data_IF_313491022523
#
_entry.id   IF_313491022523
#
_cell.length_a   1.000
_cell.length_b   1.000
_cell.length_c   1.000
_cell.angle_alpha   90.00
_cell.angle_beta   90.00
_cell.angle_gamma   90.00
#
_symmetry.space_group_name_H-M   'P 1'
#
loop_
_entity.id
_entity.type
_entity.pdbx_description
1 polymer ?
#
# COMPACT_ATOMS: atom_id res chain seq x y z
N UNK A 1 -5.95 -40.51 -34.41
CA UNK A 1 -7.28 -40.56 -33.27
C UNK A 1 -6.35 -40.54 -31.85
N UNK A 2 -6.55 -39.79 -31.62
CA UNK A 2 -5.85 -38.67 -30.41
C UNK A 2 -6.64 -37.87 -29.42
N UNK A 3 -8.63 -38.45 -29.33
CA UNK A 3 -9.81 -38.15 -28.67
C UNK A 3 -9.48 -38.35 -26.98
N UNK A 4 -8.62 -39.53 -26.88
CA UNK A 4 -9.01 -40.14 -25.41
C UNK A 4 -8.25 -39.19 -24.28
N UNK A 5 -7.13 -38.66 -24.34
CA UNK A 5 -6.32 -37.61 -23.44
C UNK A 5 -7.22 -36.32 -22.81
N UNK A 6 -7.51 -35.64 -23.99
CA UNK A 6 -8.35 -34.50 -23.11
C UNK A 6 -9.25 -34.70 -22.03
N UNK A 7 -10.42 -35.61 -22.41
CA UNK A 7 -11.13 -36.10 -21.50
C UNK A 7 -10.52 -36.33 -19.78
N UNK A 8 -9.37 -36.84 -20.42
CA UNK A 8 -9.20 -37.48 -18.41
C UNK A 8 -8.10 -35.69 -17.57
N UNK A 9 -8.37 -35.06 -18.82
CA UNK A 9 -7.55 -34.14 -18.07
C UNK A 9 -8.43 -32.86 -18.00
N UNK A 10 -9.65 -33.00 -18.48
CA UNK A 10 -10.54 -32.02 -17.90
C UNK A 10 -11.19 -32.69 -17.21
N UNK A 11 -11.05 -33.93 -16.43
CA UNK A 11 -11.53 -34.96 -15.35
C UNK A 11 -11.15 -34.42 -13.91
N UNK A 12 -9.68 -34.44 -14.19
CA UNK A 12 -8.27 -34.37 -13.60
C UNK A 12 -8.48 -32.73 -12.70
N UNK A 13 -8.82 -31.99 -14.13
CA UNK A 13 -8.88 -30.22 -13.54
C UNK A 13 -9.99 -30.17 -13.00
N UNK A 14 -11.06 -30.38 -13.59
CA UNK A 14 -12.53 -30.42 -12.95
C UNK A 14 -12.70 -30.77 -11.19
N UNK A 15 -11.87 -31.77 -10.70
CA UNK A 15 -11.31 -32.03 -9.66
C UNK A 15 -10.63 -31.43 -8.71
N UNK A 16 -9.70 -31.21 -9.35
CA UNK A 16 -8.29 -30.09 -8.74
C UNK A 16 -9.21 -28.25 -8.48
N UNK A 17 -10.17 -28.11 -9.22
CA UNK A 17 -10.88 -26.88 -9.55
C UNK A 17 -11.53 -27.33 -8.37
N UNK A 18 -12.73 -28.56 -8.31
CA UNK A 18 -13.97 -28.14 -7.16
C UNK A 18 -12.81 -28.81 -5.76
N UNK A 19 -11.57 -29.10 -5.67
CA UNK A 19 -11.63 -29.35 -4.31
C UNK A 19 -10.57 -27.90 -4.01
N UNK A 20 -10.40 -26.96 -4.56
CA UNK A 20 -9.72 -25.79 -4.52
C UNK A 20 -10.83 -24.58 -4.43
N UNK A 21 -11.86 -24.68 -5.09
CA UNK A 21 -13.19 -24.03 -4.49
C UNK A 21 -14.02 -24.46 -2.86
N UNK A 22 -14.09 -26.06 -2.97
CA UNK A 22 -14.36 -26.26 -1.81
C UNK A 22 -13.70 -25.81 -0.61
N UNK A 23 -11.84 -25.90 -0.53
CA UNK A 23 -11.26 -25.50 0.50
C UNK A 23 -11.27 -23.97 0.81
N UNK A 24 -11.72 -22.98 -0.26
CA UNK A 24 -11.89 -21.31 0.18
C UNK A 24 -13.19 -21.08 -0.03
N UNK A 25 -14.54 -22.59 -0.34
CA UNK A 25 -15.79 -21.56 0.14
C UNK A 25 -15.85 -22.22 2.16
N UNK A 26 -14.95 -23.34 2.17
CA UNK A 26 -14.33 -23.34 3.41
C UNK A 26 -14.22 -22.19 4.38
N UNK A 27 -13.35 -21.73 3.80
CA UNK A 27 -12.38 -20.36 4.86
C UNK A 27 -13.67 -18.96 4.88
N UNK A 28 -14.49 -19.03 3.01
CA UNK A 28 -15.70 -18.00 3.51
C UNK A 28 -16.82 -18.66 4.38
N UNK A 29 -16.67 -19.98 4.94
CA UNK A 29 -17.69 -20.77 6.05
C UNK A 29 -17.44 -20.54 8.02
N UNK A 30 -16.35 -20.11 7.37
CA UNK A 30 -15.59 -19.71 8.96
C UNK A 30 -16.44 -18.46 9.37
N UNK A 31 -17.48 -18.97 9.91
CA UNK A 31 -18.60 -17.92 11.04
C UNK A 31 -18.90 -16.75 10.48
N UNK A 32 -19.83 -15.81 9.63
CA UNK A 32 -20.08 -14.83 9.19
C UNK A 32 -20.16 -13.84 10.75
N UNK A 33 -19.89 -14.20 11.66
CA UNK A 33 -19.53 -14.01 12.97
C UNK A 33 -18.67 -13.74 13.63
N UNK A 34 -17.59 -13.93 13.30
CA UNK A 34 -16.07 -13.94 13.85
C UNK A 34 -15.49 -12.40 13.03
N UNK A 35 -15.40 -11.75 13.75
CA UNK A 35 -14.72 -10.48 13.44
C UNK A 35 -13.52 -10.63 13.15
N UNK A 36 -12.96 -10.36 12.10
CA UNK A 36 -11.61 -10.27 11.60
C UNK A 36 -10.97 -9.14 12.19
N UNK A 37 -9.68 -9.49 12.50
CA UNK A 37 -8.59 -8.40 12.78
C UNK A 37 -8.71 -7.40 11.89
N UNK A 38 -8.52 -5.98 11.47
CA UNK A 38 -8.15 -5.20 11.26
C UNK A 38 -6.69 -4.76 10.34
N UNK A 39 -6.99 -4.44 9.53
CA UNK A 39 -5.61 -4.39 8.56
C UNK A 39 -4.41 -3.94 9.18
N UNK A 40 -4.39 -2.97 9.76
CA UNK A 40 -3.60 -1.65 10.14
C UNK A 40 -2.82 -2.73 11.48
N UNK A 41 -3.59 -3.82 12.07
CA UNK A 41 -3.68 -4.65 13.44
C UNK A 41 -2.65 -5.78 12.43
N UNK A 42 -2.83 -6.40 11.53
CA UNK A 42 -2.34 -6.84 11.12
C UNK A 42 -0.65 -6.83 10.49
N UNK A 43 -1.34 -6.08 9.84
CA UNK A 43 0.51 -4.85 9.44
C UNK A 43 1.41 -4.28 10.86
N UNK A 44 0.77 -3.84 11.57
CA UNK A 44 1.45 -3.71 12.90
C UNK A 44 1.89 -5.21 13.41
N UNK A 45 1.23 -6.35 13.83
CA UNK A 45 1.68 -7.39 14.01
C UNK A 45 2.81 -8.04 13.05
N UNK A 46 2.79 -7.91 11.85
CA UNK A 46 3.84 -8.51 11.29
C UNK A 46 5.29 -7.62 11.43
N UNK A 47 4.96 -6.33 11.21
CA UNK A 47 6.68 -5.50 11.27
C UNK A 47 6.92 -5.69 12.66
N UNK A 48 6.45 -6.13 14.01
CA UNK A 48 6.87 -6.00 14.98
C UNK A 48 6.44 -5.31 16.10
N UNK A 49 5.09 -3.86 15.53
CA UNK A 49 5.27 -2.68 16.28
C UNK A 49 4.43 -2.82 17.11
N UNK A 50 3.74 -4.07 17.73
CA UNK A 50 2.61 -4.39 18.65
C UNK A 50 3.41 -4.13 19.93
N UNK A 51 2.73 -4.02 20.94
CA UNK A 51 2.94 -4.61 22.51
C UNK A 51 2.62 -6.10 22.52
N UNK A 52 3.42 -6.84 23.75
CA UNK A 52 3.49 -7.66 24.07
C UNK A 52 1.87 -8.51 24.62
N UNK A 53 1.29 -7.85 24.77
CA UNK A 53 -0.61 -7.51 25.09
C UNK A 53 -1.36 -7.68 24.18
N UNK A 54 -0.88 -6.91 22.93
CA UNK A 54 -1.15 -6.82 21.49
C UNK A 54 -1.05 -8.49 20.83
N UNK A 55 0.25 -8.43 21.08
CA UNK A 55 0.44 -9.54 19.94
C UNK A 55 0.30 -11.08 20.37
N UNK A 56 -0.63 -10.65 21.72
CA UNK A 56 -0.94 -12.34 22.44
C UNK A 56 -2.33 -12.47 21.59
N UNK A 57 -3.40 -11.21 21.45
CA UNK A 57 -4.55 -11.44 21.04
C UNK A 57 -4.22 -11.52 20.18
N UNK A 58 -3.47 -11.11 19.65
CA UNK A 58 -3.36 -11.50 17.80
C UNK A 58 -2.69 -12.82 17.69
N UNK A 59 -2.03 -13.15 17.96
CA UNK A 59 -1.23 -14.78 18.15
C UNK A 59 -3.19 -15.19 18.29
N UNK A 60 -4.05 -15.40 19.44
CA UNK A 60 -5.08 -16.29 19.63
C UNK A 60 -6.11 -16.14 18.55
N UNK A 61 -6.05 -15.15 17.89
CA UNK A 61 -7.27 -15.18 17.07
C UNK A 61 -6.56 -15.84 15.69
N UNK A 62 -5.42 -15.74 15.46
CA UNK A 62 -4.77 -16.45 14.63
C UNK A 62 -4.42 -17.84 14.40
N UNK A 63 -4.63 -18.25 15.77
CA UNK A 63 -4.65 -20.02 15.80
C UNK A 63 -6.58 -20.60 15.55
N UNK A 64 -6.95 -19.70 15.72
CA UNK A 64 -8.56 -19.37 15.33
C UNK A 64 -8.99 -19.64 13.81
N UNK A 65 -8.16 -18.62 13.04
CA UNK A 65 -8.82 -17.80 12.14
C UNK A 65 -8.03 -18.41 10.76
N UNK A 66 -8.34 -19.17 9.85
CA UNK A 66 -7.76 -19.04 8.57
C UNK A 66 -7.49 -18.21 7.74
N UNK A 67 -8.46 -17.23 7.68
CA UNK A 67 -8.14 -16.12 7.04
C UNK A 67 -7.08 -15.10 7.35
N UNK A 68 -7.37 -14.84 8.82
CA UNK A 68 -6.60 -13.57 9.12
C UNK A 68 -4.79 -14.55 9.05
N UNK A 69 -4.46 -16.10 9.24
CA UNK A 69 -3.40 -16.67 8.77
C UNK A 69 -3.13 -16.26 7.52
N UNK A 70 -3.77 -16.63 6.59
CA UNK A 70 -3.68 -16.11 5.00
C UNK A 70 -3.20 -14.95 5.10
N UNK A 71 -3.74 -14.06 5.20
CA UNK A 71 -3.67 -12.31 5.33
C UNK A 71 -2.15 -11.95 5.71
N UNK A 72 -1.80 -12.45 7.05
CA UNK A 72 -0.50 -12.42 7.73
C UNK A 72 0.72 -13.46 6.95
N UNK A 73 0.70 -14.00 6.41
CA UNK A 73 1.58 -14.84 5.97
C UNK A 73 1.78 -14.39 4.37
N UNK A 74 0.58 -13.74 3.84
CA UNK A 74 0.88 -13.08 2.33
C UNK A 74 1.32 -11.48 2.83
N UNK A 75 1.19 -10.70 3.87
CA UNK A 75 1.79 -9.72 4.28
C UNK A 75 3.47 -9.91 4.56
N UNK A 76 3.71 -11.52 5.46
CA UNK A 76 4.77 -11.25 5.89
C UNK A 76 5.91 -11.46 5.05
N UNK A 77 5.68 -12.32 3.65
CA UNK A 77 6.08 -12.47 2.44
C UNK A 77 6.29 -11.29 1.71
N UNK A 78 5.42 -10.08 1.90
CA UNK A 78 5.99 -8.97 0.93
C UNK A 78 6.84 -7.93 1.84
N UNK A 79 6.88 -8.54 3.33
CA UNK A 79 8.28 -7.79 4.20
C UNK A 79 9.34 -8.69 3.74
N UNK A 80 9.60 -9.55 3.73
CA UNK A 80 10.67 -10.33 3.33
C UNK A 80 11.27 -10.23 1.52
N UNK A 81 10.44 -9.42 0.79
CA UNK A 81 10.46 -9.04 -1.04
C UNK A 81 10.80 -8.05 -0.47
N UNK A 82 10.65 -6.96 0.35
CA UNK A 82 10.99 -5.84 0.75
C UNK A 82 12.28 -5.37 0.92
N UNK A 83 12.41 -6.42 2.26
CA UNK A 83 13.57 -6.40 2.42
C UNK A 83 14.82 -6.80 1.85
N UNK A 84 15.07 -7.92 1.05
CA UNK A 84 15.71 -8.37 -0.08
C UNK A 84 16.13 -7.32 -0.72
N UNK A 85 14.96 -6.63 -1.44
CA UNK A 85 15.37 -5.57 -2.49
C UNK A 85 16.25 -4.53 -1.72
N UNK A 86 15.97 -4.39 -0.24
CA UNK A 86 17.13 -3.06 0.24
C UNK A 86 18.21 -3.44 0.54
N UNK A 87 18.60 -4.33 0.64
CA UNK A 87 20.20 -5.13 0.73
C UNK A 87 20.72 -4.95 -0.62
N UNK A 88 19.86 -5.57 -1.65
CA UNK A 88 20.45 -5.65 -3.20
C UNK A 88 20.55 -4.22 -3.73
N UNK A 89 20.13 -3.04 -3.43
CA UNK A 89 20.21 -1.93 -3.47
C UNK A 89 21.67 -0.92 -3.34
N UNK A 90 22.25 -1.49 -2.70
CA UNK A 90 23.54 -0.88 -1.44
C UNK A 90 24.23 -1.43 -2.78
N UNK A 91 24.12 -2.56 -3.82
CA UNK A 91 25.30 -2.75 -4.58
C UNK A 91 25.13 -2.60 -6.10
N UNK A 92 24.46 -1.45 -6.35
CA UNK A 92 23.97 -0.47 -7.76
C UNK A 92 25.34 0.61 -8.20
N UNK A 93 26.07 0.54 -7.50
CA UNK A 93 27.41 1.03 -8.08
C UNK A 93 27.72 0.73 -9.46
N UNK A 94 26.85 0.93 -10.59
CA UNK A 94 27.01 0.55 -12.16
C UNK A 94 25.76 0.83 -12.99
N UNK A 95 25.38 1.88 -13.58
CA UNK A 95 24.40 2.46 -14.93
C UNK A 95 23.36 3.34 -14.65
N UNK A 96 23.29 3.83 -13.97
CA UNK A 96 22.23 4.92 -13.52
C UNK A 96 22.20 6.11 -14.37
N UNK A 97 23.47 6.24 -15.08
CA UNK A 97 23.45 7.19 -15.84
C UNK A 97 23.09 6.92 -16.91
N UNK A 98 23.03 6.06 -17.27
CA UNK A 98 22.12 5.89 -19.18
C UNK A 98 20.47 6.61 -18.83
N UNK A 99 19.96 5.94 -17.88
CA UNK A 99 18.45 6.32 -18.13
C UNK A 99 18.48 7.95 -17.65
N UNK A 100 18.97 8.22 -16.88
CA UNK A 100 18.92 9.62 -16.63
C UNK A 100 19.21 10.35 -17.96
N UNK A 101 20.32 10.59 -18.69
CA UNK A 101 20.44 11.09 -19.85
C UNK A 101 19.52 10.58 -21.26
N UNK A 102 18.77 9.27 -20.53
CA UNK A 102 17.26 9.10 -21.90
C UNK A 102 16.53 10.41 -21.61
N UNK A 103 16.03 10.22 -19.87
CA UNK A 103 14.51 10.98 -19.53
C UNK A 103 15.53 12.54 -19.40
N UNK A 104 16.83 12.82 -19.72
CA UNK A 104 17.38 14.45 -20.06
C UNK A 104 17.03 14.69 -21.71
N UNK A 105 16.98 13.89 -22.37
CA UNK A 105 17.14 14.07 -23.64
C UNK A 105 15.68 13.85 -24.33
N UNK A 106 14.33 13.25 -23.73
CA UNK A 106 13.38 12.97 -23.66
C UNK A 106 12.58 14.63 -23.40
N UNK A 107 12.75 14.82 -21.78
CA UNK A 107 12.28 16.09 -21.50
C UNK A 107 13.07 17.09 -22.48
N UNK A 108 14.29 17.52 -22.99
CA UNK A 108 14.78 18.49 -23.58
C UNK A 108 13.78 18.27 -25.37
N UNK A 109 13.23 17.31 -26.09
CA UNK A 109 12.63 16.86 -26.66
C UNK A 109 10.64 17.08 -26.85
N UNK A 110 10.46 17.17 -25.39
CA UNK A 110 8.91 17.33 -25.45
C UNK A 110 9.11 18.64 -25.07
N UNK A 111 9.62 19.52 -24.28
CA UNK A 111 9.94 20.90 -23.65
C UNK A 111 10.01 22.21 -24.86
N UNK A 112 10.86 21.66 -25.88
CA UNK A 112 11.35 22.75 -27.00
C UNK A 112 9.71 22.39 -27.90
N UNK A 113 8.72 21.86 -27.80
CA UNK A 113 8.14 21.36 -28.90
C UNK A 113 6.49 21.90 -28.56
N UNK A 114 6.37 22.40 -27.06
CA UNK A 114 5.31 22.67 -26.89
C UNK A 114 5.44 24.71 -26.55
N UNK A 115 5.44 24.89 -27.62
CA UNK A 115 4.86 26.54 -27.90
C UNK A 115 3.98 27.35 -27.38
N UNK A 116 3.25 26.82 -26.84
CA UNK A 116 1.45 26.74 -25.65
C UNK A 116 2.10 26.81 -24.36
N UNK A 117 2.15 28.37 -23.94
CA UNK A 117 2.43 28.77 -22.53
C UNK A 117 1.35 28.43 -22.01
N UNK A 118 1.32 27.13 -20.91
CA UNK A 118 0.22 27.25 -20.28
C UNK A 118 0.63 28.17 -18.92
N UNK A 119 -0.04 29.02 -18.80
CA UNK A 119 0.14 29.96 -17.78
C UNK A 119 -0.40 29.56 -17.07
N UNK A 120 0.05 28.76 -15.53
CA UNK A 120 -0.32 29.20 -14.33
C UNK A 120 -1.19 30.16 -14.20
N UNK A 121 -2.16 30.71 -13.90
CA UNK A 121 -2.66 32.03 -12.90
C UNK A 121 -2.61 31.44 -11.40
N UNK A 122 -0.84 31.86 -11.51
CA UNK A 122 -0.93 32.35 -9.91
C UNK A 122 -1.89 33.81 -9.58
N UNK A 123 -2.92 33.52 -9.17
CA UNK A 123 -3.58 34.71 -8.44
C UNK A 123 -3.02 35.21 -7.26
N UNK A 124 -2.06 36.59 -7.50
CA UNK A 124 -1.48 36.95 -6.25
C UNK A 124 -3.05 37.87 -5.61
N UNK A 125 -3.18 37.71 -4.78
CA UNK A 125 -4.13 38.80 -4.13
C UNK A 125 -3.18 39.39 -2.86
N UNK A 126 -2.61 40.93 -3.79
CA UNK A 126 -2.33 42.07 -3.28
C UNK A 126 -3.67 42.93 -3.13
N UNK A 127 -4.14 43.06 -2.17
CA UNK A 127 -5.06 44.40 -2.12
C UNK A 127 -4.89 45.32 -1.20
N UNK A 128 -4.11 46.33 -0.85
CA UNK A 128 -4.11 47.18 0.26
C UNK A 128 -4.83 46.73 1.43
N UNK A 129 -4.44 46.83 2.79
CA UNK A 129 -4.66 48.03 3.34
C UNK A 129 -4.05 48.34 4.90
N UNK A 130 -3.65 49.62 4.85
CA UNK A 130 -3.12 50.54 6.13
C UNK A 130 -2.33 50.13 7.24
N UNK A 131 -1.16 50.73 7.14
CA UNK A 131 -0.41 51.14 8.37
C UNK A 131 -1.20 52.03 9.50
N UNK A 132 -1.27 51.67 10.23
CA UNK A 132 -0.91 52.12 11.65
C UNK A 132 -0.92 52.13 12.86
N UNK A 133 0.04 51.47 13.58
CA UNK A 133 0.45 51.52 14.83
C UNK A 133 -0.05 52.19 15.56
N UNK A 134 0.18 51.29 17.07
CA UNK A 134 0.00 51.78 18.93
C UNK A 134 -0.82 51.32 19.25
N UNK A 135 -0.74 50.20 20.30
CA UNK A 135 -1.33 50.55 21.57
C UNK A 135 -1.51 51.34 22.69
N UNK A 136 -1.75 51.90 23.60
CA UNK A 136 -1.75 51.49 24.90
C UNK A 136 -2.89 51.21 25.81
N UNK A 137 -2.91 50.44 26.55
CA UNK A 137 -2.87 50.05 28.10
C UNK A 137 -3.98 51.59 28.86
N UNK A 138 -5.37 51.16 29.18
CA UNK A 138 -5.23 51.05 30.68
C UNK A 138 -6.99 50.91 30.70
N UNK A 139 -7.13 50.33 31.86
CA UNK A 139 -8.09 49.81 33.08
C UNK A 139 -9.86 49.99 32.55
N UNK A 140 -10.96 49.63 32.76
CA UNK A 140 -10.83 49.65 34.77
C UNK A 140 -12.64 48.73 34.92
N UNK A 141 -12.33 48.03 36.40
CA UNK A 141 -13.63 47.38 36.75
C UNK A 141 -14.82 47.42 36.18
N UNK A 142 -15.60 46.55 36.90
CA UNK A 142 -17.23 46.84 37.82
C UNK A 142 -18.25 46.50 35.81
N UNK A 143 -19.04 45.61 36.35
CA UNK A 143 -20.09 45.06 36.99
C UNK A 143 -20.52 43.85 36.93
#
# INVERSE_FOLDING_TARGET
MTRGNTNSINKSFDRLLKLYLQRNSNDAIQNPSIEHLDEDHLNAFVEGDLTKRESNSVLSHLVGCNMCRKTTASLARLQTETDETFVQSSNINHSTNKARDFFAKLSEKLFTQIDSAVFAHQETEKKDHSEQDKAPENADKTN
#
